data_IF_146369112858
#
_entry.id   IF_146369112858
#
_cell.length_a   1.000
_cell.length_b   1.000
_cell.length_c   1.000
_cell.angle_alpha   90.00
_cell.angle_beta   90.00
_cell.angle_gamma   90.00
#
_symmetry.space_group_name_H-M   'P 1'
#
loop_
_entity.id
_entity.type
_entity.pdbx_description
1 polymer ?
#
# COMPACT_ATOMS: atom_id res chain seq x y z
N UNK A 1 24.67 26.68 -39.83
CA UNK A 1 25.22 26.18 -38.66
C UNK A 1 23.93 26.39 -37.46
N UNK A 2 22.91 25.81 -37.09
CA UNK A 2 22.24 26.05 -36.15
C UNK A 2 21.53 24.87 -35.61
N UNK A 3 22.19 23.71 -35.70
CA UNK A 3 21.22 22.54 -34.31
C UNK A 3 22.32 22.40 -33.58
N UNK A 4 22.71 23.44 -32.23
CA UNK A 4 22.92 23.03 -31.14
C UNK A 4 21.95 23.16 -29.79
N UNK A 5 21.12 24.13 -30.09
CA UNK A 5 19.80 24.41 -28.54
C UNK A 5 18.88 23.61 -28.16
N UNK A 6 18.46 22.82 -29.34
CA UNK A 6 17.55 21.89 -28.70
C UNK A 6 17.77 20.94 -27.75
N UNK A 7 18.81 19.86 -27.74
CA UNK A 7 19.43 18.61 -27.32
C UNK A 7 19.66 18.65 -25.90
N UNK A 8 19.75 20.19 -25.16
CA UNK A 8 20.09 20.74 -24.00
C UNK A 8 19.16 21.34 -23.41
N UNK A 9 17.83 20.80 -23.41
CA UNK A 9 16.64 21.10 -22.49
C UNK A 9 16.08 19.96 -22.31
N UNK A 10 15.68 18.46 -23.20
CA UNK A 10 15.45 17.64 -23.23
C UNK A 10 16.17 16.74 -21.49
N UNK A 11 17.52 16.83 -21.81
CA UNK A 11 17.76 16.01 -20.88
C UNK A 11 17.89 16.98 -19.28
N UNK A 12 17.72 18.27 -19.66
CA UNK A 12 17.48 19.02 -17.99
C UNK A 12 15.93 18.57 -17.45
N UNK A 13 15.41 18.15 -18.17
CA UNK A 13 13.74 17.79 -17.76
C UNK A 13 13.58 16.23 -17.35
N UNK A 14 14.62 15.23 -17.71
CA UNK A 14 14.93 14.23 -16.93
C UNK A 14 15.55 13.94 -15.96
N UNK A 15 16.26 14.88 -15.68
CA UNK A 15 17.15 14.66 -14.26
C UNK A 15 17.08 15.69 -13.36
N UNK A 16 15.53 16.02 -13.55
CA UNK A 16 15.11 17.04 -12.63
C UNK A 16 13.97 16.20 -11.69
N UNK A 17 13.84 15.04 -11.96
CA UNK A 17 12.66 14.01 -11.60
C UNK A 17 13.24 13.04 -10.49
N UNK A 18 14.94 13.11 -10.44
CA UNK A 18 15.59 12.33 -9.51
C UNK A 18 15.67 12.54 -8.13
N UNK A 19 15.25 13.83 -8.09
CA UNK A 19 15.61 14.44 -6.35
C UNK A 19 14.13 15.55 -6.13
N UNK A 20 13.46 14.88 -5.91
CA UNK A 20 12.29 15.50 -5.00
C UNK A 20 12.85 15.97 -3.77
N UNK A 21 12.63 16.89 -2.97
CA UNK A 21 13.24 17.28 -1.62
C UNK A 21 12.18 16.68 -0.65
N UNK A 22 12.25 15.60 -0.42
CA UNK A 22 11.45 14.74 1.38
C UNK A 22 10.73 15.39 2.02
N UNK A 23 9.59 16.24 2.14
CA UNK A 23 9.12 17.01 2.69
C UNK A 23 8.89 15.70 3.97
N UNK A 24 9.51 16.82 5.86
CA UNK A 24 9.35 15.71 6.90
C UNK A 24 8.06 15.52 7.01
N UNK A 25 7.67 14.24 6.96
CA UNK A 25 6.03 13.84 7.93
C UNK A 25 5.76 14.59 8.93
N UNK A 26 6.54 14.91 9.40
CA UNK A 26 6.27 16.09 10.94
C UNK A 26 5.29 17.32 10.47
N UNK A 27 5.88 17.86 8.92
CA UNK A 27 5.48 18.94 8.43
C UNK A 27 4.37 18.80 7.82
N UNK A 28 3.50 17.78 7.22
CA UNK A 28 2.29 17.56 6.87
C UNK A 28 1.33 18.01 7.85
N UNK A 29 1.82 17.63 9.54
CA UNK A 29 1.04 18.00 10.41
C UNK A 29 0.76 19.59 10.71
N UNK A 30 1.44 19.95 10.46
CA UNK A 30 2.24 21.86 10.88
C UNK A 30 0.74 22.17 10.91
N UNK A 31 -0.42 22.19 10.34
CA UNK A 31 -1.82 23.13 10.41
C UNK A 31 -2.48 21.41 11.33
N UNK A 32 -2.16 20.95 12.55
CA UNK A 32 -2.87 19.96 13.20
C UNK A 32 -2.87 21.17 14.47
N UNK A 33 -4.34 21.27 14.99
CA UNK A 33 -4.69 22.06 15.89
C UNK A 33 -4.49 20.85 17.30
N UNK A 34 -4.37 21.87 18.49
CA UNK A 34 -4.38 20.60 19.66
C UNK A 34 -5.61 19.83 19.84
N UNK A 35 -6.88 20.12 19.30
CA UNK A 35 -7.83 19.14 19.72
C UNK A 35 -8.04 17.92 18.89
N UNK A 36 -6.84 17.97 17.43
CA UNK A 36 -6.76 16.91 16.55
C UNK A 36 -5.42 16.03 16.85
N UNK A 37 -4.71 16.84 17.97
CA UNK A 37 -3.78 15.59 18.53
C UNK A 37 -4.57 14.71 19.52
N UNK A 38 -5.30 15.48 20.34
CA UNK A 38 -6.15 15.23 20.84
C UNK A 38 -7.11 13.59 20.60
N UNK A 39 -7.75 13.81 19.09
CA UNK A 39 -8.66 13.10 18.49
C UNK A 39 -7.66 12.17 17.94
N UNK A 40 -6.20 12.49 17.48
CA UNK A 40 -5.46 11.23 16.87
C UNK A 40 -5.05 10.57 18.07
N UNK A 41 -4.35 10.92 19.09
CA UNK A 41 -4.37 10.24 19.81
C UNK A 41 -5.41 9.27 20.82
N UNK A 42 -6.46 9.51 20.64
CA UNK A 42 -7.43 8.99 20.89
C UNK A 42 -8.03 7.87 20.12
N UNK A 43 -7.83 8.25 18.78
CA UNK A 43 -8.21 7.14 17.66
C UNK A 43 -7.04 6.14 17.10
N UNK A 44 -5.75 6.70 18.09
CA UNK A 44 -4.47 5.80 17.97
C UNK A 44 -5.00 4.53 19.43
N UNK A 45 -5.50 4.60 20.45
CA UNK A 45 -5.49 3.89 21.19
C UNK A 45 -6.85 3.08 20.90
N UNK A 46 -7.68 3.24 20.22
CA UNK A 46 -8.81 2.30 19.85
C UNK A 46 -8.27 1.99 18.45
N UNK A 47 -7.27 2.53 18.25
CA UNK A 47 -6.85 1.52 16.67
C UNK A 47 -6.12 0.48 17.55
N UNK A 48 -5.32 0.68 18.98
CA UNK A 48 -4.51 -0.49 18.88
C UNK A 48 -5.65 -1.73 19.83
N UNK A 49 -6.58 -0.68 20.28
CA UNK A 49 -7.76 -1.80 20.96
C UNK A 49 -8.04 -2.69 19.85
N UNK A 50 -8.63 -2.06 18.41
CA UNK A 50 -9.15 -3.17 17.82
C UNK A 50 -8.22 -3.62 16.78
N UNK A 51 -6.82 -3.96 17.13
CA UNK A 51 -5.54 -4.26 16.32
C UNK A 51 -5.61 -6.02 17.61
N UNK A 52 -5.66 -5.80 18.26
CA UNK A 52 -5.64 -6.99 18.93
C UNK A 52 -7.08 -7.95 19.05
N UNK A 53 -8.05 -7.22 19.14
CA UNK A 53 -9.16 -8.28 18.43
C UNK A 53 -8.73 -9.63 17.59
N UNK A 54 -8.22 -9.44 16.83
CA UNK A 54 -7.76 -10.84 15.81
C UNK A 54 -7.09 -11.86 16.61
N UNK A 55 -5.63 -11.48 17.28
CA UNK A 55 -5.13 -12.70 18.32
C UNK A 55 -5.99 -13.26 19.44
N UNK A 56 -7.21 -12.65 19.92
CA UNK A 56 -7.78 -12.12 20.92
C UNK A 56 -8.82 -13.72 20.92
N UNK A 57 -9.57 -13.48 19.16
CA UNK A 57 -9.92 -14.43 18.54
C UNK A 57 -9.66 -16.19 18.47
N UNK A 58 -8.48 -15.75 18.44
CA UNK A 58 -7.47 -17.21 18.22
C UNK A 58 -7.26 -17.90 19.68
N UNK A 59 -7.26 -17.33 20.84
CA UNK A 59 -7.48 -17.54 22.12
C UNK A 59 -8.72 -18.38 22.46
N UNK A 60 -10.13 -17.39 22.19
CA UNK A 60 -11.34 -17.93 22.31
C UNK A 60 -11.19 -19.39 21.73
N UNK A 61 -10.96 -19.35 20.38
CA UNK A 61 -10.89 -20.40 19.64
C UNK A 61 -10.36 -21.57 20.01
N UNK A 62 -9.27 -21.41 20.65
CA UNK A 62 -8.10 -22.03 21.35
C UNK A 62 -8.84 -22.88 22.61
N UNK A 63 -9.41 -22.04 23.28
CA UNK A 63 -10.87 -22.86 24.53
C UNK A 63 -11.63 -23.95 23.77
N UNK A 64 -12.34 -23.42 22.49
CA UNK A 64 -13.37 -24.25 22.22
C UNK A 64 -12.53 -25.04 21.55
N UNK A 65 -11.53 -25.46 20.86
CA UNK A 65 -10.82 -26.58 20.78
C UNK A 65 -10.04 -27.72 21.72
N UNK A 66 -10.27 -27.44 22.86
CA UNK A 66 -9.40 -28.05 24.24
C UNK A 66 -10.46 -28.28 24.60
N UNK A 67 -11.67 -28.04 24.95
CA UNK A 67 -13.20 -28.31 25.38
C UNK A 67 -13.54 -29.73 24.83
N UNK A 68 -13.60 -29.39 23.15
CA UNK A 68 -14.06 -30.59 22.28
C UNK A 68 -12.80 -31.52 22.55
N UNK A 69 -11.54 -31.45 22.46
CA UNK A 69 -10.21 -32.50 22.97
C UNK A 69 -10.81 -33.39 24.32
N UNK A 70 -11.49 -32.48 25.15
CA UNK A 70 -12.02 -33.00 26.56
C UNK A 70 -13.02 -34.09 26.55
N UNK A 71 -14.15 -33.85 25.50
CA UNK A 71 -15.13 -34.51 25.73
C UNK A 71 -14.47 -35.91 25.01
N UNK A 72 -13.76 -35.70 23.38
CA UNK A 72 -13.30 -36.59 22.42
C UNK A 72 -12.79 -37.48 22.99
N UNK A 73 -11.82 -36.95 24.28
CA UNK A 73 -11.54 -38.27 25.21
C UNK A 73 -12.02 -38.73 26.18
N UNK A 74 -13.26 -38.37 26.39
CA UNK A 74 -13.91 -38.59 27.32
C UNK A 74 -13.93 -38.25 28.95
N UNK A 75 -13.12 -37.15 29.13
CA UNK A 75 -12.84 -36.32 30.31
C UNK A 75 -14.05 -35.71 30.75
N UNK A 76 -14.73 -34.94 29.59
CA UNK A 76 -16.37 -33.99 29.89
C UNK A 76 -17.25 -34.60 29.39
N UNK A 77 -18.69 -34.32 29.93
CA UNK A 77 -19.40 -34.66 29.85
C UNK A 77 -20.33 -33.90 29.02
N UNK A 78 -21.38 -34.00 27.97
CA UNK A 78 -22.41 -33.63 26.89
C UNK A 78 -22.47 -32.30 27.97
N UNK A 79 -23.04 -32.10 28.57
CA UNK A 79 -23.60 -30.57 29.56
C UNK A 79 -22.17 -29.77 29.93
N UNK A 80 -21.50 -30.01 30.12
CA UNK A 80 -20.08 -29.06 30.35
C UNK A 80 -19.46 -28.79 29.14
N UNK A 81 -19.13 -29.35 28.09
CA UNK A 81 -19.02 -28.77 26.80
C UNK A 81 -20.35 -28.05 26.13
N UNK A 82 -21.80 -28.13 25.93
CA UNK A 82 -22.22 -27.32 26.23
C UNK A 82 -22.21 -25.95 26.59
N UNK A 83 -22.09 -25.78 28.15
CA UNK A 83 -21.71 -24.96 28.78
C UNK A 83 -20.44 -23.91 28.50
N UNK A 84 -19.48 -24.33 28.12
CA UNK A 84 -18.14 -24.01 27.84
C UNK A 84 -18.34 -23.63 26.42
N UNK A 85 -19.32 -24.19 25.73
CA UNK A 85 -19.27 -23.27 24.26
C UNK A 85 -19.88 -22.51 23.91
N UNK A 86 -21.08 -22.28 24.87
CA UNK A 86 -21.98 -21.54 25.39
C UNK A 86 -21.46 -20.16 26.02
N UNK A 87 -20.45 -20.29 26.85
CA UNK A 87 -19.04 -19.03 26.94
C UNK A 87 -18.74 -18.98 26.29
N UNK A 88 -17.83 -19.42 25.12
CA UNK A 88 -17.20 -19.53 24.09
C UNK A 88 -18.17 -18.10 23.47
N UNK A 89 -18.96 -18.83 22.90
CA UNK A 89 -19.48 -17.98 21.94
C UNK A 89 -19.94 -16.67 22.43
N UNK A 90 -20.39 -16.65 23.84
CA UNK A 90 -21.20 -14.77 24.37
C UNK A 90 -19.51 -14.49 24.25
N UNK A 91 -18.54 -15.00 24.68
CA UNK A 91 -16.70 -13.98 24.31
C UNK A 91 -16.69 -13.60 22.70
N UNK A 92 -16.97 -14.44 21.90
CA UNK A 92 -16.95 -14.08 20.79
C UNK A 92 -18.27 -12.52 20.22
N UNK A 93 -19.15 -12.53 21.35
CA UNK A 93 -20.44 -11.81 20.64
C UNK A 93 -19.75 -10.43 21.83
N UNK A 94 -19.11 -10.39 22.44
CA UNK A 94 -19.09 -9.65 22.96
C UNK A 94 -17.44 -9.00 22.70
N UNK A 95 -16.51 -9.55 22.23
CA UNK A 95 -15.68 -9.11 21.70
C UNK A 95 -16.58 -8.35 19.86
N UNK A 96 -17.03 -8.90 19.03
CA UNK A 96 -17.64 -8.20 18.20
C UNK A 96 -18.43 -6.75 18.36
N UNK A 97 -19.37 -7.15 19.42
CA UNK A 97 -19.58 -5.23 19.94
C UNK A 97 -18.68 -4.68 20.58
N UNK A 98 -17.32 -5.12 21.45
CA UNK A 98 -16.03 -3.97 21.16
C UNK A 98 -15.79 -3.57 20.01
N UNK A 99 -15.11 -4.55 18.72
CA UNK A 99 -14.46 -4.16 17.95
C UNK A 99 -15.27 -3.35 17.33
N UNK A 100 -16.65 -4.00 16.79
CA UNK A 100 -17.45 -2.50 16.19
C UNK A 100 -17.54 -1.04 16.14
N UNK A 101 -17.93 -0.70 17.05
CA UNK A 101 -17.70 0.49 17.67
C UNK A 101 -16.07 1.36 17.47
N UNK A 102 -15.18 0.65 17.82
CA UNK A 102 -13.93 0.84 18.39
C UNK A 102 -13.16 0.95 17.24
N UNK A 103 -13.65 0.10 15.68
CA UNK A 103 -13.27 0.15 14.65
C UNK A 103 -13.90 1.47 13.79
N UNK A 104 -15.15 1.77 13.85
CA UNK A 104 -15.89 2.61 13.35
C UNK A 104 -15.15 4.30 14.03
N UNK A 105 -15.00 4.74 15.10
CA UNK A 105 -14.32 5.16 15.89
C UNK A 105 -12.79 5.63 15.44
N UNK A 106 -12.28 5.09 15.42
CA UNK A 106 -10.64 5.49 15.04
C UNK A 106 -10.90 6.09 13.13
N UNK A 107 -11.27 5.39 12.87
CA UNK A 107 -11.37 5.39 10.80
C UNK A 107 -12.22 6.77 10.82
N UNK A 108 -13.12 6.63 11.65
CA UNK A 108 -13.94 8.10 11.74
C UNK A 108 -13.02 9.58 11.90
N UNK A 109 -12.41 9.40 12.79
CA UNK A 109 -11.30 10.01 13.72
C UNK A 109 -10.33 10.42 12.71
N UNK A 110 -9.67 9.47 12.41
CA UNK A 110 -8.57 9.84 11.40
C UNK A 110 -9.24 10.58 10.01
N UNK A 111 -9.75 9.89 9.54
CA UNK A 111 -10.50 11.19 8.00
C UNK A 111 -11.43 11.82 8.48
N UNK A 112 -11.86 12.13 9.48
CA UNK A 112 -12.38 13.46 9.42
C UNK A 112 -11.28 14.60 9.84
N UNK A 113 -10.05 14.23 10.74
CA UNK A 113 -8.76 15.05 10.75
C UNK A 113 -8.25 15.47 8.57
N UNK A 114 -8.20 14.39 8.98
CA UNK A 114 -7.16 14.06 7.62
C UNK A 114 -7.90 15.12 6.12
N UNK A 115 -9.36 14.81 5.98
CA UNK A 115 -10.29 15.54 5.13
C UNK A 115 -9.93 17.20 5.64
N UNK A 116 -9.91 17.63 6.86
CA UNK A 116 -9.71 19.05 7.24
C UNK A 116 -8.89 19.80 7.16
N UNK A 117 -7.37 18.96 7.36
CA UNK A 117 -5.71 19.42 7.59
C UNK A 117 -5.60 19.30 5.70
N UNK A 118 -6.27 18.38 4.47
CA UNK A 118 -6.12 18.44 3.31
C UNK A 118 -6.96 19.61 2.78
N UNK A 119 -8.47 20.11 3.21
CA UNK A 119 -8.84 21.03 3.10
C UNK A 119 -8.09 22.51 3.40
N UNK A 120 -7.78 22.37 4.09
CA UNK A 120 -6.63 23.71 4.75
C UNK A 120 -5.57 24.48 3.87
N UNK A 121 -4.82 22.47 3.47
CA UNK A 121 -3.63 22.80 2.45
C UNK A 121 -3.90 22.83 1.57
N UNK A 122 -5.58 22.43 0.67
CA UNK A 122 -6.05 23.24 -0.69
C UNK A 122 -5.83 24.69 -0.87
N UNK A 123 -6.93 24.91 -0.11
CA UNK A 123 -6.92 26.30 0.07
C UNK A 123 -5.63 26.85 0.34
N UNK A 124 -4.54 26.82 1.09
CA UNK A 124 -3.58 27.66 1.63
C UNK A 124 -2.49 27.80 0.12
N UNK A 125 -2.68 26.50 -0.82
CA UNK A 125 -2.09 26.27 -2.16
C UNK A 125 -3.27 27.31 -3.24
N UNK A 126 -4.00 27.12 -3.16
CA UNK A 126 -5.14 28.01 -3.50
C UNK A 126 -4.68 29.53 -4.11
N UNK A 127 -4.64 30.01 -2.73
CA UNK A 127 -4.28 31.22 -2.60
C UNK A 127 -2.58 31.62 -2.65
N UNK A 128 -1.85 30.71 -2.49
CA UNK A 128 -0.42 31.06 -3.21
C UNK A 128 -0.59 31.06 -4.49
N UNK A 129 -1.08 30.27 -4.93
CA UNK A 129 -1.08 30.00 -6.43
C UNK A 129 -1.63 31.42 -7.43
N UNK A 130 -2.56 31.34 -7.01
CA UNK A 130 -3.28 33.20 -7.04
C UNK A 130 -2.55 34.49 -6.62
N UNK A 131 -1.71 34.16 -5.97
CA UNK A 131 -0.56 35.63 -5.65
C UNK A 131 0.72 35.62 -6.46
N UNK A 132 0.81 34.42 -6.89
CA UNK A 132 2.23 34.39 -7.79
C UNK A 132 1.98 35.31 -9.33
N UNK A 133 3.36 35.55 -9.36
CA UNK A 133 3.62 36.38 -10.41
C UNK A 133 2.94 35.41 -11.67
N UNK A 134 2.97 36.06 -12.85
CA UNK A 134 2.50 36.31 -14.28
C UNK A 134 3.30 34.93 -14.73
N UNK A 135 5.11 35.31 -14.99
CA UNK A 135 6.09 34.86 -15.64
C UNK A 135 6.56 33.01 -14.66
N UNK A 136 5.86 33.14 -13.48
CA UNK A 136 5.61 31.59 -12.97
C UNK A 136 4.29 30.54 -13.29
N UNK A 137 3.09 31.51 -13.35
CA UNK A 137 1.70 30.81 -14.13
C UNK A 137 1.94 30.14 -15.73
N UNK A 138 2.89 31.03 -16.08
CA UNK A 138 3.45 30.89 -17.61
C UNK A 138 4.41 29.50 -17.68
N UNK A 139 4.64 29.71 -16.53
CA UNK A 139 6.07 28.51 -16.94
C UNK A 139 5.63 27.27 -16.06
N UNK A 140 4.72 27.28 -15.02
CA UNK A 140 4.02 26.07 -14.46
C UNK A 140 2.61 26.12 -15.20
N UNK A 141 2.55 25.37 -16.35
CA UNK A 141 0.74 25.60 -17.36
C UNK A 141 -0.51 25.18 -16.42
N UNK A 142 -1.13 25.94 -16.38
CA UNK A 142 -2.57 25.72 -15.65
C UNK A 142 -3.28 24.24 -15.71
N UNK A 143 -3.01 23.83 -16.46
CA UNK A 143 -3.32 22.01 -16.31
C UNK A 143 -2.69 21.44 -15.24
N UNK A 144 -0.85 21.70 -14.65
CA UNK A 144 -0.16 21.27 -13.70
C UNK A 144 -0.69 21.65 -12.32
N UNK A 145 -1.13 23.04 -12.27
CA UNK A 145 -1.69 23.61 -11.12
C UNK A 145 -2.98 22.57 -10.86
N UNK A 146 -4.10 22.59 -11.77
CA UNK A 146 -5.08 21.67 -11.28
C UNK A 146 -4.90 20.35 -11.01
N UNK A 147 -3.90 19.84 -11.74
CA UNK A 147 -3.61 18.34 -10.99
C UNK A 147 -2.80 18.53 -9.90
N UNK A 148 -2.15 19.64 -9.57
CA UNK A 148 -1.81 19.23 -8.09
C UNK A 148 -2.53 19.38 -7.26
N UNK A 149 -3.37 20.53 -7.04
CA UNK A 149 -4.61 20.81 -6.14
C UNK A 149 -5.27 19.46 -6.00
N UNK A 150 -5.60 18.68 -7.24
CA UNK A 150 -6.86 17.32 -7.18
C UNK A 150 -5.96 16.45 -6.59
N UNK A 151 -5.29 15.55 -7.52
CA UNK A 151 -4.30 14.70 -7.42
C UNK A 151 -3.47 14.23 -6.33
N UNK A 152 -2.46 15.51 -6.01
CA UNK A 152 -1.27 15.40 -5.26
C UNK A 152 -1.99 15.62 -3.98
N UNK A 153 -3.37 16.64 -3.26
CA UNK A 153 -3.55 16.70 -2.24
C UNK A 153 -4.77 15.67 -1.79
N UNK A 154 -5.48 14.43 -2.51
CA UNK A 154 -5.86 13.53 -2.58
C UNK A 154 -4.65 12.19 -1.83
N UNK A 155 -3.84 12.31 -2.62
CA UNK A 155 -2.13 11.44 -2.19
C UNK A 155 -2.37 11.84 -0.78
N UNK A 156 -1.92 12.84 -0.23
CA UNK A 156 -1.60 13.81 1.20
C UNK A 156 -2.52 13.35 1.67
N UNK A 157 -3.72 13.32 1.38
CA UNK A 157 -5.30 12.96 2.26
C UNK A 157 -5.12 11.38 2.45
N UNK A 158 -5.04 10.80 1.65
CA UNK A 158 -4.59 9.37 2.21
C UNK A 158 -3.43 9.11 2.71
N UNK A 159 -2.76 9.29 2.60
CA UNK A 159 -1.30 9.51 3.49
C UNK A 159 -1.31 9.91 4.82
N UNK A 160 -1.97 10.78 5.12
CA UNK A 160 -2.35 11.45 6.47
C UNK A 160 -3.12 10.78 7.57
N UNK A 161 -4.62 10.11 6.58
CA UNK A 161 -5.66 9.81 7.47
C UNK A 161 -5.85 8.21 7.45
N UNK A 162 -6.32 7.83 6.49
CA UNK A 162 -6.20 6.04 6.58
C UNK A 162 -5.01 5.35 6.39
N UNK A 163 -4.18 5.44 5.66
CA UNK A 163 -2.85 4.99 5.66
C UNK A 163 -2.10 4.56 7.29
N UNK A 164 -2.56 5.53 8.07
CA UNK A 164 -2.08 5.66 9.51
C UNK A 164 -2.72 5.26 10.69
N UNK A 165 -3.70 5.12 9.90
CA UNK A 165 -4.41 4.89 11.33
C UNK A 165 -4.10 2.94 10.98
N UNK A 166 -4.53 2.42 9.58
CA UNK A 166 -4.25 1.41 9.51
C UNK A 166 -2.46 0.73 9.69
N UNK A 167 -1.43 1.70 10.04
CA UNK A 167 -0.45 0.79 10.04
C UNK A 167 -0.60 0.87 11.92
N UNK A 168 -1.14 1.82 12.54
CA UNK A 168 -0.81 1.93 13.69
C UNK A 168 -2.01 0.54 14.30
N UNK A 169 -3.28 0.09 13.95
CA UNK A 169 -3.75 -1.34 13.76
C UNK A 169 -3.02 -2.29 13.43
N UNK A 170 -2.37 -2.37 12.11
CA UNK A 170 -1.66 -3.40 11.98
C UNK A 170 -0.46 -3.70 13.02
N UNK A 171 0.23 -2.78 13.48
CA UNK A 171 1.24 -2.93 14.09
C UNK A 171 1.01 -3.34 15.52
N UNK A 172 0.10 -3.06 16.31
CA UNK A 172 -0.82 -3.67 17.16
C UNK A 172 -1.01 -4.54 17.57
N UNK A 173 -1.93 -5.27 15.83
CA UNK A 173 -2.28 -6.90 15.58
C UNK A 173 -0.48 -7.85 15.52
N UNK A 174 0.48 -7.08 14.96
CA UNK A 174 1.45 -7.95 14.96
C UNK A 174 2.14 -7.77 16.57
N UNK A 175 2.43 -6.92 17.43
CA UNK A 175 2.70 -6.84 18.72
C UNK A 175 2.16 -7.65 19.22
N UNK A 176 0.78 -7.74 19.55
CA UNK A 176 -0.14 -9.04 20.22
C UNK A 176 -0.01 -9.85 20.01
N UNK A 177 -0.26 -10.33 18.70
CA UNK A 177 -0.17 -11.26 17.86
C UNK A 177 1.16 -12.41 18.07
N UNK A 178 2.41 -11.09 18.71
CA UNK A 178 3.83 -12.20 18.57
C UNK A 178 3.48 -12.35 20.36
N UNK A 179 3.34 -11.53 21.09
CA UNK A 179 3.05 -11.62 22.60
C UNK A 179 2.52 -12.21 22.94
N UNK A 180 1.02 -12.97 22.28
CA UNK A 180 0.14 -14.16 22.55
C UNK A 180 0.50 -15.37 22.50
N UNK A 181 1.42 -15.50 21.33
CA UNK A 181 1.93 -16.42 20.65
C UNK A 181 3.23 -17.05 21.67
N UNK A 182 4.08 -16.14 22.02
CA UNK A 182 4.75 -16.23 22.88
C UNK A 182 4.47 -16.96 24.35
N UNK A 183 3.61 -15.91 24.88
CA UNK A 183 2.34 -16.60 26.08
C UNK A 183 2.71 -17.96 26.50
N UNK A 184 1.73 -18.26 25.19
CA UNK A 184 0.69 -19.79 24.59
C UNK A 184 2.24 -20.87 24.35
N UNK A 185 3.30 -21.02 23.79
CA UNK A 185 4.43 -21.73 23.57
C UNK A 185 5.32 -20.86 22.91
N UNK A 186 6.11 -21.04 23.74
CA UNK A 186 7.76 -20.30 22.82
C UNK A 186 8.68 -20.70 22.59
N UNK A 187 8.05 -22.42 22.35
CA UNK A 187 9.07 -23.61 21.90
C UNK A 187 8.36 -23.01 20.30
N UNK A 188 7.00 -23.78 19.99
CA UNK A 188 6.75 -23.78 18.53
C UNK A 188 6.68 -21.97 18.08
N UNK A 189 6.37 -21.29 19.05
CA UNK A 189 6.52 -19.82 18.59
C UNK A 189 8.35 -19.42 17.49
N UNK A 190 9.11 -20.04 18.63
CA UNK A 190 10.39 -19.55 17.90
C UNK A 190 10.79 -20.47 16.37
N UNK A 191 10.23 -21.91 16.68
CA UNK A 191 10.42 -22.36 15.01
C UNK A 191 9.62 -21.89 13.91
N UNK A 192 8.36 -21.67 14.38
CA UNK A 192 7.51 -20.46 13.13
C UNK A 192 8.32 -19.35 12.88
N UNK A 193 8.81 -18.70 13.64
CA UNK A 193 9.53 -17.25 13.47
C UNK A 193 10.97 -17.34 12.66
N UNK A 194 11.45 -18.72 12.51
CA UNK A 194 12.37 -19.22 11.11
C UNK A 194 11.89 -18.30 10.44
N UNK A 195 10.70 -18.85 9.57
CA UNK A 195 9.67 -18.36 8.38
C UNK A 195 9.70 -16.65 7.96
N UNK A 196 9.32 -16.25 9.07
CA UNK A 196 9.31 -14.62 9.11
C UNK A 196 10.60 -14.47 8.25
N UNK A 197 11.88 -14.43 8.49
CA UNK A 197 12.70 -13.67 7.88
C UNK A 197 13.32 -14.03 6.45
N UNK A 198 12.49 -15.38 6.38
CA UNK A 198 12.42 -16.23 4.25
C UNK A 198 11.96 -15.27 3.69
N UNK A 199 10.55 -15.16 4.10
CA UNK A 199 9.58 -14.48 3.59
C UNK A 199 10.11 -13.74 3.21
N UNK A 200 10.61 -12.92 3.95
CA UNK A 200 11.02 -10.86 4.09
C UNK A 200 12.25 -11.03 3.27
N UNK A 201 13.26 -11.93 2.81
CA UNK A 201 14.46 -12.47 1.97
C UNK A 201 13.77 -12.23 0.86
N UNK A 202 13.19 -13.03 0.46
CA UNK A 202 12.17 -13.29 -1.09
C UNK A 202 11.07 -12.27 -1.30
N UNK A 203 10.58 -11.23 -0.33
CA UNK A 203 9.57 -10.25 -0.58
C UNK A 203 10.40 -9.04 -1.13
N UNK A 204 11.79 -8.93 -0.79
CA UNK A 204 12.39 -7.72 -0.83
C UNK A 204 13.70 -8.00 -2.13
N UNK A 205 13.69 -9.27 -2.56
CA UNK A 205 14.41 -10.02 -3.87
C UNK A 205 13.75 -9.37 -4.71
N UNK A 206 12.59 -9.78 -4.70
CA UNK A 206 11.58 -10.08 -5.87
C UNK A 206 10.95 -8.95 -6.07
N UNK A 207 10.54 -7.79 -4.90
CA UNK A 207 10.37 -6.20 -5.22
C UNK A 207 11.15 -5.66 -5.97
N UNK A 208 12.31 -5.53 -5.70
CA UNK A 208 13.25 -5.39 -6.61
C UNK A 208 13.23 -5.62 -8.21
N UNK A 209 13.05 -6.81 -8.62
CA UNK A 209 12.82 -7.37 -9.88
C UNK A 209 11.92 -6.64 -10.53
N UNK A 210 10.77 -7.03 -9.81
CA UNK A 210 9.14 -6.23 -10.08
C UNK A 210 9.56 -5.03 -10.51
N UNK A 211 9.58 -3.92 -9.86
CA UNK A 211 10.54 -2.48 -9.42
C UNK A 211 11.25 -2.40 -11.34
N UNK A 212 12.24 -3.24 -11.10
CA UNK A 212 13.44 -3.31 -12.25
C UNK A 212 12.14 -3.57 -13.72
N UNK A 213 11.77 -4.73 -13.45
CA UNK A 213 10.91 -4.99 -14.88
C UNK A 213 9.70 -4.01 -15.25
N UNK A 214 8.82 -3.67 -13.91
CA UNK A 214 7.87 -2.61 -14.27
C UNK A 214 8.59 -1.50 -14.78
N UNK A 215 9.54 -0.74 -14.37
CA UNK A 215 9.85 0.61 -14.87
C UNK A 215 10.86 0.58 -16.51
N UNK A 216 11.11 -0.48 -16.83
CA UNK A 216 11.74 -0.87 -18.17
C UNK A 216 10.48 -0.80 -19.01
N UNK A 217 9.07 -1.14 -18.78
CA UNK A 217 7.79 -1.55 -19.39
C UNK A 217 7.34 -0.20 -19.77
N UNK A 218 7.25 0.41 -18.45
CA UNK A 218 6.57 1.85 -18.77
C UNK A 218 7.89 2.79 -19.64
N UNK A 219 9.28 2.73 -19.35
CA UNK A 219 9.75 3.80 -19.90
C UNK A 219 9.56 3.44 -21.80
N UNK A 220 9.71 1.84 -22.64
CA UNK A 220 9.62 1.42 -23.47
C UNK A 220 7.95 1.53 -23.89
N UNK A 221 7.25 2.03 -23.01
CA UNK A 221 5.58 2.07 -23.34
C UNK A 221 5.91 3.92 -23.52
N UNK A 222 6.36 4.82 -23.26
CA UNK A 222 6.86 6.19 -23.16
C UNK A 222 7.25 6.39 -23.97
N UNK A 223 8.19 5.46 -24.62
CA UNK A 223 8.60 5.99 -25.64
C UNK A 223 7.85 5.45 -27.12
N UNK A 224 6.73 4.63 -27.22
CA UNK A 224 5.70 4.74 -27.72
C UNK A 224 4.82 5.30 -28.13
N UNK A 225 4.74 5.80 -26.84
CA UNK A 225 3.59 7.34 -26.71
C UNK A 225 3.82 8.08 -27.11
N UNK A 226 5.19 8.72 -27.35
CA UNK A 226 5.81 10.07 -27.52
C UNK A 226 5.82 9.74 -29.15
N UNK A 227 6.29 8.79 -29.79
CA UNK A 227 6.07 8.47 -31.07
C UNK A 227 5.16 8.30 -32.04
N UNK A 228 3.91 7.75 -31.22
CA UNK A 228 2.35 7.84 -31.60
C UNK A 228 2.24 9.09 -31.74
N UNK A 229 2.29 10.43 -30.94
CA UNK A 229 2.22 11.84 -30.55
C UNK A 229 2.68 12.51 -31.10
N UNK A 230 3.98 12.35 -32.05
CA UNK A 230 4.74 12.86 -33.18
C UNK A 230 3.96 12.47 -34.46
N UNK A 231 3.72 11.11 -34.44
CA UNK A 231 3.15 10.84 -35.75
C UNK A 231 1.44 11.24 -36.01
N UNK A 232 0.84 10.91 -34.97
CA UNK A 232 -0.31 12.05 -34.96
C UNK A 232 -0.55 13.95 -35.22
N UNK A 233 0.31 14.22 -34.67
CA UNK A 233 0.80 15.46 -34.83
C UNK A 233 1.33 16.30 -36.25
N UNK A 234 2.34 15.29 -36.77
CA UNK A 234 3.04 15.32 -38.33
C UNK A 234 2.38 14.64 -39.39
N UNK A 235 0.63 14.44 -38.53
CA UNK A 235 0.15 13.13 -40.11
C UNK A 235 -0.07 13.56 -41.47
N UNK A 236 -0.45 15.11 -41.45
CA UNK A 236 -0.01 15.78 -43.61
C UNK A 236 1.06 15.71 -43.56
N UNK A 237 2.39 15.52 -43.21
CA UNK A 237 3.59 15.63 -43.63
C UNK A 237 3.51 13.85 -44.05
N UNK A 238 3.25 13.21 -42.73
CA UNK A 238 3.31 11.46 -43.14
C UNK A 238 2.64 11.37 -44.44
N UNK A 239 1.72 12.22 -44.59
CA UNK A 239 0.71 11.62 -45.57
C UNK A 239 1.39 11.75 -47.10
N UNK A 240 1.88 13.54 -46.89
CA UNK A 240 2.67 14.10 -47.92
C UNK A 240 4.08 12.60 -48.18
N UNK A 241 4.56 12.74 -47.58
CA UNK A 241 5.60 12.07 -48.25
C UNK A 241 5.85 10.35 -47.84
N UNK A 242 4.24 10.09 -47.87
CA UNK A 242 3.85 7.86 -47.94
C UNK A 242 4.89 7.32 -46.90
N UNK A 243 5.10 8.29 -45.93
CA UNK A 243 6.03 7.03 -44.55
C UNK A 243 5.20 6.95 -43.46
N UNK A 244 3.86 6.10 -44.05
CA UNK A 244 2.72 5.56 -43.17
C UNK A 244 3.52 4.04 -42.62
N UNK A 245 3.66 3.44 -43.82
CA UNK A 245 4.74 2.23 -43.47
C UNK A 245 6.13 2.11 -42.08
N UNK A 246 6.30 3.05 -42.76
CA UNK A 246 7.75 3.22 -42.25
C UNK A 246 7.75 2.90 -40.78
N UNK A 247 6.96 4.34 -40.50
CA UNK A 247 6.86 4.88 -38.91
C UNK A 247 6.05 3.58 -38.30
N UNK A 248 4.94 2.47 -38.75
CA UNK A 248 3.61 1.81 -38.31
C UNK A 248 4.76 0.74 -38.17
N UNK A 249 6.09 0.37 -39.30
CA UNK A 249 6.83 -0.98 -38.39
C UNK A 249 7.74 -0.07 -37.03
N UNK A 250 7.91 0.54 -37.16
CA UNK A 250 8.76 1.58 -36.06
C UNK A 250 8.22 1.57 -34.55
N UNK A 251 7.07 1.48 -34.84
CA UNK A 251 6.21 1.55 -33.40
C UNK A 251 5.40 0.30 -32.88
N UNK A 252 5.40 -1.12 -34.05
CA UNK A 252 5.47 -2.17 -33.95
C UNK A 252 6.81 -2.82 -33.46
N UNK A 253 7.51 -2.32 -33.66
CA UNK A 253 9.26 -2.57 -33.31
C UNK A 253 9.45 -2.33 -31.56
N UNK A 254 9.06 -0.85 -31.21
CA UNK A 254 9.05 -0.57 -30.09
C UNK A 254 7.66 -1.06 -29.22
N UNK A 255 6.60 -1.35 -29.15
CA UNK A 255 5.65 -2.23 -28.80
C UNK A 255 6.19 -3.57 -28.54
N UNK A 256 6.81 -4.08 -29.28
CA UNK A 256 7.09 -5.76 -29.10
C UNK A 256 8.20 -6.21 -28.26
N UNK A 257 9.10 -4.84 -27.91
CA UNK A 257 10.05 -4.47 -26.96
C UNK A 257 9.35 -4.38 -25.63
N UNK A 258 8.30 -3.37 -25.52
CA UNK A 258 7.42 -3.14 -24.47
C UNK A 258 6.46 -4.21 -23.85
N UNK A 259 6.12 -5.01 -24.78
CA UNK A 259 5.31 -6.45 -24.63
C UNK A 259 6.25 -7.72 -24.09
N UNK A 260 7.19 -7.53 -24.43
CA UNK A 260 8.46 -8.97 -24.16
C UNK A 260 8.98 -8.53 -22.45
N UNK A 261 8.53 -6.95 -22.57
CA UNK A 261 9.45 -6.30 -21.09
C UNK A 261 8.16 -6.73 -19.89
N UNK A 262 6.60 -7.13 -20.70
CA UNK A 262 5.69 -6.56 -19.55
C UNK A 262 5.35 -8.07 -19.35
N UNK A 263 5.78 -9.41 -20.10
CA UNK A 263 6.04 -10.42 -20.15
C UNK A 263 6.69 -11.23 -19.23
N UNK A 264 7.82 -10.67 -19.56
CA UNK A 264 8.53 -11.02 -17.86
C UNK A 264 8.48 -10.32 -16.70
N UNK A 265 7.49 -9.24 -16.96
CA UNK A 265 6.96 -8.85 -15.45
C UNK A 265 6.03 -9.61 -15.13
N UNK A 266 5.27 -10.31 -15.36
CA UNK A 266 3.72 -10.87 -15.39
C UNK A 266 4.50 -12.39 -14.88
N UNK A 267 5.31 -13.05 -15.65
CA UNK A 267 5.98 -14.18 -14.96
C UNK A 267 6.77 -13.57 -13.51
N UNK A 268 7.34 -12.90 -13.65
CA UNK A 268 8.02 -12.42 -12.33
C UNK A 268 6.98 -12.45 -11.30
N UNK A 269 6.43 -11.82 -11.47
CA UNK A 269 4.64 -11.79 -10.54
C UNK A 269 4.39 -13.06 -10.25
N UNK A 270 3.93 -13.88 -11.66
CA UNK A 270 3.55 -15.19 -10.92
C UNK A 270 4.49 -15.74 -10.43
N UNK A 271 5.84 -16.26 -10.82
CA UNK A 271 7.06 -16.63 -9.56
C UNK A 271 6.74 -16.01 -8.26
N UNK A 272 6.60 -14.83 -7.77
CA UNK A 272 6.64 -14.22 -6.75
C UNK A 272 5.63 -14.86 -5.34
N UNK A 273 4.19 -14.80 -6.08
CA UNK A 273 3.34 -14.80 -6.00
C UNK A 273 3.28 -16.70 -5.54
N UNK A 274 3.28 -17.57 -6.57
CA UNK A 274 3.92 -19.01 -5.87
C UNK A 274 4.69 -19.31 -4.77
N UNK A 275 6.07 -18.53 -4.75
CA UNK A 275 7.30 -18.72 -3.54
C UNK A 275 6.41 -18.55 -2.74
N UNK A 276 5.71 -17.49 -2.61
CA UNK A 276 5.21 -17.13 -1.00
C UNK A 276 3.95 -17.95 -0.56
N UNK A 277 3.36 -18.18 -1.32
CA UNK A 277 2.12 -19.17 -0.62
C UNK A 277 2.99 -20.65 -0.79
N UNK A 278 4.14 -21.10 -1.35
CA UNK A 278 4.98 -22.50 -1.09
C UNK A 278 5.06 -22.05 0.30
N UNK A 279 6.36 -20.97 0.64
CA UNK A 279 6.94 -20.60 1.92
C UNK A 279 6.01 -20.97 2.84
N UNK A 280 4.63 -20.14 2.50
CA UNK A 280 3.48 -19.84 3.73
C UNK A 280 2.70 -21.43 4.23
N UNK A 281 2.46 -22.29 3.34
CA UNK A 281 1.92 -23.82 3.01
C UNK A 281 3.29 -24.82 4.00
N UNK A 282 4.63 -24.55 3.51
CA UNK A 282 5.62 -25.27 4.03
C UNK A 282 5.55 -24.80 5.33
N UNK A 283 5.66 -23.67 5.62
CA UNK A 283 5.40 -22.96 7.25
C UNK A 283 4.43 -23.68 8.34
N UNK A 284 3.25 -23.75 7.44
CA UNK A 284 2.21 -24.49 8.06
C UNK A 284 2.59 -26.09 8.50
N UNK A 285 2.76 -26.60 7.02
CA UNK A 285 3.38 -28.17 7.51
C UNK A 285 4.53 -28.12 8.69
N UNK A 286 5.55 -27.41 8.65
CA UNK A 286 6.47 -27.54 9.83
C UNK A 286 5.62 -27.11 11.55
N UNK A 287 4.80 -25.91 11.31
CA UNK A 287 4.33 -25.95 12.33
C UNK A 287 3.22 -27.10 13.23
N UNK A 288 2.77 -28.16 11.87
CA UNK A 288 1.70 -28.73 12.23
C UNK A 288 2.71 -30.44 13.24
N UNK A 289 3.67 -30.33 11.89
CA UNK A 289 4.89 -31.67 12.29
C UNK A 289 5.45 -31.60 13.56
N UNK A 290 5.84 -30.11 14.17
CA UNK A 290 6.63 -29.78 15.63
C UNK A 290 5.39 -29.79 16.40
N UNK A 291 4.11 -29.20 16.17
CA UNK A 291 3.20 -28.56 17.24
C UNK A 291 2.53 -30.33 17.22
#
# INVERSE_FOLDING_TARGET
MSKVKTSNNSNKAESRSKDKPNVSWVKLYTYATALDWLGLLFGAICAIASGVALPLIAIILNDIINSLTAFTVGVATPDQLMEQIGKSALYFVYLAVGVFPTTYIFMAIYKSIGERLTYIIRHRYLVGVLKQEMAWSDAYGAGQVATCITSNTDLVQEGISEKVALIIHDLATFISGFVIAFIKNWKLTLVTMCIVPIIAIFIFLLNKYFTRYSTSSLDEYANANTLAEESISSIRTLIAFNQKNKILKRYQEIIKKAEASGLKKSISLGITLSCIFCIVYLGYALAFWFG
#
